data_IF_310143952469
#
_entry.id   IF_310143952469
#
_cell.length_a   1.000
_cell.length_b   1.000
_cell.length_c   1.000
_cell.angle_alpha   90.00
_cell.angle_beta   90.00
_cell.angle_gamma   90.00
#
_symmetry.space_group_name_H-M   'P 1'
#
loop_
_entity.id
_entity.type
_entity.pdbx_description
1 polymer ?
#
# COMPACT_ATOMS: atom_id res chain seq x y z
N UNK A 1 -17.17 8.96 -12.52
CA UNK A 1 -17.12 9.26 -11.22
C UNK A 1 -17.10 7.95 -10.37
N UNK A 2 -18.27 6.82 -11.03
CA UNK A 2 -17.85 6.25 -9.95
C UNK A 2 -16.95 5.34 -9.08
N UNK A 3 -15.76 5.03 -10.19
CA UNK A 3 -14.60 4.70 -10.01
C UNK A 3 -13.90 4.96 -8.88
N UNK A 4 -13.87 6.92 -8.39
CA UNK A 4 -13.22 7.29 -7.39
C UNK A 4 -13.88 7.09 -6.15
N UNK A 5 -15.95 6.75 -5.90
CA UNK A 5 -16.21 5.92 -5.55
C UNK A 5 -16.01 4.91 -5.03
N UNK A 6 -15.62 3.80 -5.39
CA UNK A 6 -15.55 2.74 -5.67
C UNK A 6 -13.92 2.45 -4.87
N UNK A 7 -12.44 3.12 -5.52
CA UNK A 7 -11.22 2.99 -5.12
C UNK A 7 -11.64 3.48 -3.21
N UNK A 8 -12.20 4.75 -3.15
CA UNK A 8 -12.64 4.94 -1.54
C UNK A 8 -13.35 4.40 -0.88
N UNK A 9 -14.15 3.37 -1.31
CA UNK A 9 -15.09 2.38 -0.93
C UNK A 9 -14.29 1.12 -0.36
N UNK A 10 -13.08 0.74 -1.25
CA UNK A 10 -12.47 -0.75 -1.61
C UNK A 10 -11.48 -0.47 -0.04
N UNK A 11 -10.58 1.18 0.34
CA UNK A 11 -9.86 1.07 1.32
C UNK A 11 -10.49 1.31 2.44
N UNK A 12 -11.71 2.04 2.52
CA UNK A 12 -12.17 1.79 3.47
C UNK A 12 -13.16 0.53 4.41
N UNK A 13 -13.52 -0.18 3.30
CA UNK A 13 -13.66 -1.36 3.78
C UNK A 13 -12.22 -2.43 4.28
N UNK A 14 -11.53 -2.13 4.31
CA UNK A 14 -10.32 -2.42 4.95
C UNK A 14 -9.57 -2.59 6.39
N UNK A 15 -10.83 -1.70 7.25
CA UNK A 15 -11.31 -1.41 8.46
C UNK A 15 -12.50 -2.32 8.98
N UNK A 16 -12.73 -3.01 8.34
CA UNK A 16 -13.67 -4.52 8.55
C UNK A 16 -12.80 -5.66 7.96
N UNK A 17 -11.89 -5.80 8.65
CA UNK A 17 -10.75 -6.52 8.45
C UNK A 17 -10.36 -7.46 7.13
N UNK A 18 -10.92 -6.43 6.12
CA UNK A 18 -10.46 -6.50 4.74
C UNK A 18 -11.64 -7.52 4.23
N UNK A 19 -12.48 -7.81 4.30
CA UNK A 19 -14.06 -8.66 4.02
C UNK A 19 -14.52 -7.46 3.40
N UNK A 20 -14.79 -5.86 3.99
CA UNK A 20 -15.48 -5.16 3.26
C UNK A 20 -14.40 -4.40 1.30
N UNK A 21 -13.53 -4.59 1.61
CA UNK A 21 -12.11 -4.73 0.50
C UNK A 21 -12.73 -5.64 -0.61
N UNK A 22 -12.52 -6.84 -0.07
CA UNK A 22 -12.65 -8.15 -0.83
C UNK A 22 -14.17 -7.83 -1.61
N UNK A 23 -14.99 -7.72 -0.54
CA UNK A 23 -16.89 -7.35 -1.35
C UNK A 23 -17.17 -6.76 -2.55
N UNK A 24 -16.21 -5.23 -1.99
CA UNK A 24 -16.38 -4.02 -2.90
C UNK A 24 -15.53 -4.56 -4.25
N UNK A 25 -14.62 -5.44 -4.38
CA UNK A 25 -13.74 -5.95 -4.94
C UNK A 25 -14.38 -6.73 -5.98
N UNK A 26 -15.29 -7.94 -5.52
CA UNK A 26 -15.98 -8.81 -5.78
C UNK A 26 -17.03 -8.47 -6.75
N UNK A 27 -17.77 -7.29 -6.01
CA UNK A 27 -19.07 -6.75 -6.66
C UNK A 27 -18.50 -5.92 -8.06
N UNK A 28 -18.04 -5.02 -7.91
CA UNK A 28 -17.21 -4.52 -9.10
C UNK A 28 -16.73 -5.40 -9.83
N UNK A 29 -15.69 -6.21 -10.07
CA UNK A 29 -15.45 -6.98 -10.85
C UNK A 29 -16.98 -7.95 -11.77
N UNK A 30 -17.27 -8.60 -10.73
CA UNK A 30 -18.83 -9.14 -10.91
C UNK A 30 -19.78 -8.34 -11.84
N UNK A 31 -19.85 -7.05 -11.82
CA UNK A 31 -20.76 -6.09 -12.46
C UNK A 31 -19.90 -6.03 -13.88
N UNK A 32 -18.83 -5.60 -13.87
CA UNK A 32 -17.70 -5.32 -15.09
C UNK A 32 -18.03 -6.41 -16.21
N UNK A 33 -17.95 -7.73 -15.28
CA UNK A 33 -18.28 -9.33 -16.04
C UNK A 33 -19.61 -9.52 -16.53
N UNK A 34 -20.70 -9.25 -15.87
CA UNK A 34 -22.17 -9.18 -16.50
C UNK A 34 -21.77 -8.26 -17.27
N UNK A 35 -21.86 -7.30 -17.68
CA UNK A 35 -21.85 -6.29 -18.83
C UNK A 35 -21.00 -6.99 -19.74
N UNK A 36 -19.80 -7.37 -19.92
CA UNK A 36 -18.81 -8.27 -20.70
C UNK A 36 -19.87 -9.42 -21.15
N UNK A 37 -20.47 -9.70 -20.26
CA UNK A 37 -20.99 -11.74 -20.96
C UNK A 37 -22.13 -11.10 -21.42
N UNK A 38 -23.20 -10.15 -21.12
CA UNK A 38 -24.19 -9.53 -21.96
C UNK A 38 -24.31 -8.95 -23.59
N UNK A 39 -22.93 -8.07 -23.52
CA UNK A 39 -22.32 -6.91 -25.15
C UNK A 39 -21.80 -8.61 -25.42
N UNK A 40 -21.43 -9.32 -25.27
CA UNK A 40 -20.87 -10.86 -26.24
C UNK A 40 -21.97 -11.52 -26.59
N UNK A 41 -22.90 -11.58 -25.93
CA UNK A 41 -23.94 -12.79 -26.15
C UNK A 41 -24.88 -11.88 -27.22
N UNK A 42 -24.97 -10.50 -27.40
CA UNK A 42 -25.91 -9.45 -27.78
C UNK A 42 -25.16 -9.03 -28.97
N UNK A 43 -23.57 -9.22 -29.45
CA UNK A 43 -22.85 -9.48 -30.64
C UNK A 43 -22.11 -7.64 -30.86
N UNK A 44 -22.04 -7.24 -29.65
CA UNK A 44 -22.04 -5.27 -29.09
C UNK A 44 -21.00 -5.38 -28.56
N UNK A 45 -20.09 -6.41 -28.27
CA UNK A 45 -18.56 -6.46 -27.50
C UNK A 45 -17.47 -5.51 -28.25
N UNK A 46 -17.70 -4.83 -29.59
CA UNK A 46 -16.57 -4.63 -30.30
C UNK A 46 -16.84 -2.78 -29.88
N UNK A 47 -18.00 -2.40 -29.43
CA UNK A 47 -18.57 -1.03 -29.16
C UNK A 47 -18.02 -1.19 -27.87
N UNK A 48 -18.55 -2.02 -26.77
CA UNK A 48 -18.41 -1.96 -25.41
C UNK A 48 -16.36 -1.58 -25.13
N UNK A 49 -15.93 -2.41 -25.88
CA UNK A 49 -14.14 -2.65 -25.74
C UNK A 49 -14.09 -0.70 -26.55
N UNK A 50 -14.49 -0.27 -27.55
CA UNK A 50 -14.31 0.62 -27.94
C UNK A 50 -14.29 2.12 -26.71
N UNK A 51 -15.31 1.35 -26.00
CA UNK A 51 -15.81 2.59 -24.88
C UNK A 51 -15.12 3.09 -23.69
N UNK A 52 -15.20 1.42 -23.26
CA UNK A 52 -13.94 1.15 -22.19
C UNK A 52 -12.52 0.87 -22.12
N UNK A 53 -12.13 0.26 -23.00
CA UNK A 53 -10.76 -0.03 -23.20
C UNK A 53 -9.38 1.68 -22.43
N UNK A 54 -10.34 2.88 -23.46
CA UNK A 54 -9.18 4.01 -23.39
C UNK A 54 -8.99 4.73 -21.81
N UNK A 55 -9.86 4.43 -21.16
CA UNK A 55 -10.04 5.04 -19.77
C UNK A 55 -9.53 3.04 -18.81
N UNK A 56 -10.25 2.16 -19.37
CA UNK A 56 -10.90 1.17 -18.15
C UNK A 56 -9.85 1.07 -17.66
N UNK A 57 -8.71 0.64 -18.29
CA UNK A 57 -6.99 -0.19 -17.69
C UNK A 57 -6.71 0.72 -16.35
N UNK A 58 -6.60 2.14 -17.10
CA UNK A 58 -6.10 2.83 -15.86
C UNK A 58 -7.16 2.80 -14.66
N UNK A 59 -8.06 2.92 -14.91
CA UNK A 59 -9.20 2.59 -13.59
C UNK A 59 -9.66 1.39 -12.86
N UNK A 60 -8.90 0.48 -13.71
CA UNK A 60 -9.04 -0.71 -13.14
C UNK A 60 -7.97 -0.85 -12.11
N UNK A 61 -6.80 -0.32 -12.33
CA UNK A 61 -5.31 -0.13 -12.30
C UNK A 61 -5.36 0.18 -10.76
N UNK A 62 -6.20 1.73 -10.88
CA UNK A 62 -6.26 2.48 -9.49
C UNK A 62 -6.98 1.46 -8.69
N UNK A 63 -8.24 1.01 -8.60
CA UNK A 63 -8.95 0.51 -8.02
C UNK A 63 -8.50 -1.16 -7.60
N UNK A 64 -7.43 -1.28 -8.22
CA UNK A 64 -6.56 -2.71 -7.69
C UNK A 64 -5.37 -2.22 -6.91
N UNK A 65 -5.01 -1.30 -6.64
CA UNK A 65 -4.10 -0.26 -5.99
C UNK A 65 -4.97 -0.04 -4.88
N UNK A 66 -5.87 0.63 -4.36
CA UNK A 66 -6.63 0.69 -3.43
C UNK A 66 -7.62 -0.11 -2.58
N UNK A 67 -7.54 -1.50 -3.66
CA UNK A 67 -8.03 -2.62 -2.99
C UNK A 67 -6.45 -3.51 -2.04
N UNK A 68 -5.53 -3.66 -2.80
CA UNK A 68 -4.55 -3.55 -2.22
C UNK A 68 -4.17 -2.79 -0.77
N UNK A 69 -4.22 -1.84 -0.52
CA UNK A 69 -4.01 -1.01 0.66
C UNK A 69 -5.47 -1.28 1.78
N UNK A 70 -6.29 -1.43 0.90
CA UNK A 70 -7.72 -1.53 1.70
C UNK A 70 -7.26 -3.10 2.37
N UNK A 71 -6.63 -4.47 1.86
CA UNK A 71 -6.63 -5.67 2.11
C UNK A 71 -5.91 -5.23 3.10
N UNK A 72 -4.32 -4.22 3.20
CA UNK A 72 -3.20 -4.46 4.01
C UNK A 72 -3.77 -3.71 5.38
N UNK A 73 -4.71 -2.68 5.22
CA UNK A 73 -5.29 -2.34 6.66
C UNK A 73 -5.97 -3.04 7.21
N UNK A 74 -6.70 -4.46 6.36
CA UNK A 74 -7.60 -5.37 7.29
C UNK A 74 -6.37 -6.25 7.56
N UNK A 75 -5.05 -6.59 7.16
CA UNK A 75 -4.42 -7.66 7.76
C UNK A 75 -4.01 -6.86 8.73
N UNK A 76 -3.51 -5.90 8.64
CA UNK A 76 -2.82 -5.27 10.06
C UNK A 76 -3.52 -4.81 11.43
N UNK A 77 -4.98 -5.62 11.58
CA UNK A 77 -5.78 -5.94 12.49
C UNK A 77 -5.86 -7.09 12.84
N UNK A 78 -5.99 -7.91 11.47
CA UNK A 78 -5.93 -9.28 11.94
C UNK A 78 -4.54 -9.80 12.51
N UNK A 79 -3.72 -9.32 11.49
CA UNK A 79 -2.05 -10.18 11.98
C UNK A 79 -1.00 -8.73 12.78
N UNK A 80 -1.44 -7.98 14.16
CA UNK A 80 -0.92 -7.01 14.51
C UNK A 80 0.49 -7.11 14.72
N UNK A 81 0.78 -8.40 15.02
CA UNK A 81 2.39 -8.90 15.66
C UNK A 81 2.49 -8.30 16.80
N UNK A 82 3.43 -7.60 17.21
CA UNK A 82 3.85 -7.13 18.57
C UNK A 82 3.01 -6.07 19.27
N UNK A 83 2.37 -5.51 17.89
CA UNK A 83 1.47 -3.97 18.38
C UNK A 83 -0.04 -4.44 18.99
N UNK A 84 -1.09 -3.23 19.65
CA UNK A 84 -1.93 -3.60 19.64
C UNK A 84 -2.28 -3.37 18.27
N UNK A 85 -3.76 -4.07 17.90
CA UNK A 85 -4.42 -3.78 16.76
C UNK A 85 -4.57 -2.08 15.87
N UNK A 86 -5.06 -1.44 17.10
CA UNK A 86 -4.96 0.67 16.77
C UNK A 86 -3.99 0.66 16.15
N UNK A 87 -2.50 0.52 16.99
CA UNK A 87 -0.92 0.71 16.43
C UNK A 87 -0.52 0.28 15.25
N UNK A 88 -1.18 -1.11 15.03
CA UNK A 88 -0.55 -1.84 13.74
C UNK A 88 -1.27 -1.19 12.64
N UNK A 89 -2.84 -0.71 12.69
CA UNK A 89 -3.57 -0.34 11.90
C UNK A 89 -3.04 1.10 11.53
N UNK A 90 -2.94 1.74 12.13
CA UNK A 90 -2.13 3.13 12.33
C UNK A 90 -0.98 3.42 11.45
N UNK A 91 -0.25 2.62 11.89
CA UNK A 91 1.24 2.27 11.11
C UNK A 91 0.67 2.13 9.66
N UNK A 92 0.02 1.18 9.23
CA UNK A 92 -0.29 0.97 7.69
C UNK A 92 -1.37 2.02 7.27
N UNK A 93 -1.90 3.20 8.52
CA UNK A 93 -2.69 3.81 7.28
C UNK A 93 -2.01 5.10 6.50
N UNK A 94 -1.23 4.92 6.74
CA UNK A 94 -0.38 6.38 6.67
C UNK A 94 0.32 5.69 5.14
N UNK A 95 0.88 4.37 4.70
CA UNK A 95 1.38 4.23 3.65
C UNK A 95 0.15 4.22 2.39
N UNK A 96 -0.87 3.25 3.06
CA UNK A 96 -2.05 2.93 2.65
C UNK A 96 -2.92 4.34 1.95
N UNK A 97 -2.59 5.55 2.41
CA UNK A 97 -3.30 6.73 2.17
C UNK A 97 -2.55 7.09 1.01
N UNK A 98 -1.41 7.40 1.18
CA UNK A 98 -0.07 7.77 0.42
C UNK A 98 -0.60 7.21 -1.07
N UNK A 99 -0.87 5.54 -1.06
CA UNK A 99 -1.11 4.94 -2.11
C UNK A 99 -1.92 5.27 -2.72
N UNK A 100 -3.76 5.55 -2.20
CA UNK A 100 -4.64 5.98 -2.55
C UNK A 100 -4.69 7.76 -3.33
N UNK A 101 -3.61 8.58 -3.06
CA UNK A 101 -3.86 9.48 -3.21
C UNK A 101 -2.73 9.43 -4.33
N UNK A 102 -2.18 9.08 -4.74
CA UNK A 102 -1.28 8.67 -5.53
C UNK A 102 -1.81 8.38 -7.03
N UNK A 103 -3.36 7.71 -6.67
CA UNK A 103 -3.68 7.59 -7.68
C UNK A 103 -5.03 8.34 -8.25
N UNK A 104 -5.64 9.38 -7.63
CA UNK A 104 -5.84 10.26 -7.54
C UNK A 104 -5.73 11.07 -8.92
N UNK A 105 -4.63 11.77 -9.24
CA UNK A 105 -4.45 12.43 -10.65
C UNK A 105 -4.55 11.43 -11.35
N UNK A 106 -4.35 9.36 -11.38
CA UNK A 106 -4.48 9.29 -12.52
C UNK A 106 -6.34 8.98 -13.04
N UNK A 107 -7.08 8.72 -12.07
CA UNK A 107 -8.62 8.87 -12.10
C UNK A 107 -8.93 10.07 -12.65
N UNK A 108 -8.32 11.18 -12.17
CA UNK A 108 -8.92 12.48 -12.76
C UNK A 108 -8.67 12.43 -14.24
N UNK A 109 -7.48 11.96 -14.41
CA UNK A 109 -6.84 11.90 -16.11
C UNK A 109 -8.02 10.82 -16.96
N UNK A 110 -8.21 9.68 -16.03
CA UNK A 110 -9.30 8.31 -16.89
C UNK A 110 -10.51 9.23 -16.96
N UNK A 111 -11.00 9.93 -16.38
CA UNK A 111 -12.17 11.01 -16.07
C UNK A 111 -12.06 12.07 -17.66
N UNK A 112 -11.45 12.43 -17.93
CA UNK A 112 -11.02 13.69 -18.85
C UNK A 112 -10.75 12.68 -19.96
N UNK A 113 -10.02 11.09 -20.53
CA UNK A 113 -9.91 10.36 -21.34
C UNK A 113 -11.69 10.24 -21.55
N UNK A 114 -12.45 9.96 -20.68
CA UNK A 114 -13.36 9.00 -20.60
C UNK A 114 -14.50 10.33 -21.58
N UNK A 115 -14.18 11.54 -20.79
CA UNK A 115 -15.50 12.59 -21.05
C UNK A 115 -14.96 13.30 -22.52
N UNK A 116 -13.63 13.47 -22.93
CA UNK A 116 -13.11 14.01 -24.00
C UNK A 116 -12.31 13.53 -25.20
N UNK A 117 -11.83 12.16 -24.93
CA UNK A 117 -11.54 11.39 -25.61
C UNK A 117 -12.15 10.01 -26.41
N UNK A 118 -12.80 9.36 -25.67
CA UNK A 118 -13.03 7.84 -26.07
C UNK A 118 -14.26 8.18 -26.70
N UNK A 119 -14.89 9.62 -26.82
CA UNK A 119 -16.46 9.20 -27.81
C UNK A 119 -15.67 9.40 -29.06
N UNK A 120 -14.79 10.26 -29.53
CA UNK A 120 -13.86 11.06 -30.63
C UNK A 120 -12.85 9.87 -31.19
N UNK A 121 -12.56 8.46 -30.79
CA UNK A 121 -11.36 7.95 -31.12
C UNK A 121 -11.88 7.31 -32.40
N UNK A 122 -13.18 6.86 -32.68
CA UNK A 122 -13.47 6.40 -34.44
C UNK A 122 -13.01 4.89 -35.16
N UNK A 123 -12.89 4.33 -33.13
CA UNK A 123 -13.01 2.37 -33.15
C UNK A 123 -12.12 2.01 -32.58
N UNK A 124 -11.86 0.82 -32.22
CA UNK A 124 -11.30 -0.25 -31.34
C UNK A 124 -9.90 0.17 -31.42
N UNK A 125 -8.99 0.13 -32.65
CA UNK A 125 -7.87 0.27 -32.76
C UNK A 125 -7.51 1.62 -32.22
N UNK A 126 -7.28 2.56 -32.26
CA UNK A 126 -7.52 3.99 -31.73
C UNK A 126 -7.66 3.80 -29.81
N UNK A 127 -8.63 3.15 -29.74
CA UNK A 127 -9.03 3.15 -28.55
C UNK A 127 -8.35 1.60 -27.67
N UNK A 128 -7.66 1.07 -27.99
CA UNK A 128 -6.58 0.17 -27.75
C UNK A 128 -4.99 0.78 -27.47
N UNK A 129 -5.09 1.67 -28.63
CA UNK A 129 -3.29 2.74 -28.41
C UNK A 129 -3.49 3.23 -27.16
N UNK A 130 -4.32 4.06 -26.79
CA UNK A 130 -5.00 5.16 -25.82
C UNK A 130 -5.02 4.26 -24.51
N UNK A 131 -6.01 3.44 -24.38
CA UNK A 131 -5.59 2.61 -23.27
C UNK A 131 -4.60 1.99 -22.81
N UNK A 132 -4.01 1.21 -23.83
CA UNK A 132 -2.50 0.07 -23.37
C UNK A 132 -1.62 1.16 -23.50
N UNK A 133 -1.14 2.29 -24.16
CA UNK A 133 -0.64 3.30 -24.02
C UNK A 133 -0.36 4.17 -22.64
N UNK A 134 -1.65 4.84 -21.86
CA UNK A 134 -1.66 5.10 -20.67
C UNK A 134 -1.60 3.80 -19.41
N UNK A 135 -1.90 2.86 -19.60
CA UNK A 135 -1.47 1.63 -19.37
C UNK A 135 -0.15 1.41 -19.09
N UNK A 136 0.56 1.49 -19.98
CA UNK A 136 1.77 0.56 -20.00
C UNK A 136 2.63 2.02 -18.82
N UNK A 137 2.26 3.40 -19.32
CA UNK A 137 2.70 4.73 -19.11
C UNK A 137 3.09 4.24 -17.25
N UNK A 138 1.36 4.25 -16.57
CA UNK A 138 1.22 3.89 -15.33
C UNK A 138 2.02 2.73 -14.51
N UNK A 139 1.88 2.02 -15.44
CA UNK A 139 2.76 0.91 -14.89
C UNK A 139 4.08 0.94 -14.80
N UNK A 140 4.62 1.42 -15.83
CA UNK A 140 6.12 1.80 -15.90
C UNK A 140 6.47 2.83 -15.16
N UNK A 141 5.86 3.78 -14.65
CA UNK A 141 6.14 4.64 -13.70
C UNK A 141 5.88 4.03 -12.10
N UNK A 142 5.44 3.49 -11.84
CA UNK A 142 5.06 2.73 -10.51
C UNK A 142 5.86 1.73 -10.07
N UNK A 143 6.56 0.76 -11.77
CA UNK A 143 7.70 -0.27 -11.48
C UNK A 143 9.20 1.25 -10.98
N UNK A 144 8.93 1.98 -12.24
CA UNK A 144 10.21 3.23 -12.00
C UNK A 144 10.49 3.35 -10.77
N UNK A 145 9.22 4.12 -9.95
CA UNK A 145 9.61 4.30 -8.65
C UNK A 145 9.80 3.29 -7.77
N UNK A 146 9.67 1.91 -7.07
CA UNK A 146 9.58 0.79 -6.87
C UNK A 146 11.10 0.49 -6.94
N UNK A 147 11.66 0.57 -8.26
CA UNK A 147 13.24 0.30 -8.69
C UNK A 147 14.12 1.34 -6.64
N UNK A 148 13.12 2.57 -6.96
CA UNK A 148 14.33 3.23 -6.05
C UNK A 148 14.51 2.89 -4.79
N UNK A 149 13.83 2.07 -3.82
CA UNK A 149 13.28 2.03 -2.72
C UNK A 149 14.11 0.51 -2.18
N UNK A 150 14.93 -0.14 -3.03
CA UNK A 150 14.63 -1.90 -2.45
C UNK A 150 16.13 -1.58 -1.33
N UNK A 151 17.12 -1.08 -1.76
CA UNK A 151 18.36 -1.30 -1.26
C UNK A 151 18.38 0.00 0.27
N UNK A 152 17.33 0.99 0.48
CA UNK A 152 17.96 1.62 1.75
C UNK A 152 17.04 1.18 2.57
N UNK A 153 16.05 0.25 2.63
CA UNK A 153 15.35 -0.49 3.85
C UNK A 153 16.36 -1.33 4.39
N UNK A 154 17.13 -2.46 3.50
CA UNK A 154 17.71 -3.49 3.93
C UNK A 154 18.32 -3.14 4.15
N UNK A 155 19.10 -1.91 4.18
CA UNK A 155 20.69 -1.38 4.44
C UNK A 155 20.01 -0.66 5.88
N UNK A 156 19.14 -0.02 6.23
CA UNK A 156 18.59 0.01 7.55
C UNK A 156 18.28 -0.47 8.45
N UNK A 157 17.71 -2.15 8.11
CA UNK A 157 17.76 -3.21 9.05
C UNK A 157 18.54 -3.72 9.49
N UNK A 158 19.02 -3.99 8.47
CA UNK A 158 20.52 -4.42 8.68
C UNK A 158 21.67 -3.90 9.32
N UNK A 159 21.69 -2.53 9.38
CA UNK A 159 22.34 -1.65 9.98
C UNK A 159 21.75 -1.39 11.48
N UNK A 160 20.43 -1.57 11.27
CA UNK A 160 19.72 -1.78 12.94
C UNK A 160 19.74 -2.83 13.97
N UNK A 161 20.00 -3.96 13.17
CA UNK A 161 20.38 -5.21 13.93
C UNK A 161 22.07 -5.11 13.97
N UNK A 162 22.74 -4.76 13.11
CA UNK A 162 24.03 -4.57 13.76
C UNK A 162 24.33 -3.50 14.62
N UNK A 163 24.37 -3.00 14.92
CA UNK A 163 24.22 -1.94 15.66
C UNK A 163 23.74 -2.28 16.72
N UNK A 164 22.51 -2.96 17.18
CA UNK A 164 22.16 -3.43 18.32
C UNK A 164 22.64 -4.46 19.32
N UNK A 165 24.21 -4.44 18.96
CA UNK A 165 24.75 -5.86 19.45
C UNK A 165 26.09 -5.09 20.57
N UNK A 166 26.23 -3.94 20.75
CA UNK A 166 27.17 -3.07 21.27
C UNK A 166 26.31 -2.29 22.57
N UNK A 167 25.81 -2.98 23.31
CA UNK A 167 25.84 -2.03 24.48
C UNK A 167 27.26 -1.39 25.28
N UNK A 168 27.03 -0.45 25.77
CA UNK A 168 28.40 0.11 26.10
C UNK A 168 28.71 -0.85 27.51
N UNK A 169 30.27 -1.47 27.54
CA UNK A 169 30.07 -2.45 28.34
C UNK A 169 30.19 -1.34 29.56
N UNK A 170 29.59 -1.92 30.72
CA UNK A 170 29.05 -1.66 32.01
C UNK A 170 30.38 -1.20 32.43
N UNK A 171 30.65 -0.34 32.35
CA UNK A 171 32.38 -0.64 33.24
C UNK A 171 32.17 -1.12 34.70
N UNK A 172 32.87 -1.95 35.26
CA UNK A 172 33.25 -3.34 36.47
C UNK A 172 34.14 -2.23 36.98
N UNK A 173 33.83 -0.53 36.92
CA UNK A 173 34.82 0.43 38.09
C UNK A 173 34.10 -0.05 39.65
N UNK A 174 33.59 -0.62 40.13
CA UNK A 174 33.38 -0.95 41.69
C UNK A 174 34.18 -2.19 42.12
N UNK A 175 35.03 -2.68 41.43
CA UNK A 175 35.82 -3.94 42.03
C UNK A 175 37.21 -3.56 41.43
N UNK A 176 37.06 -2.57 42.45
CA UNK A 176 38.65 -2.09 43.21
C UNK A 176 38.69 -3.19 44.44
N UNK A 177 39.62 -4.04 44.34
CA UNK A 177 40.38 -4.98 45.71
C UNK A 177 41.04 -4.04 46.05
N UNK A 178 41.11 -3.94 47.32
CA UNK A 178 42.45 -2.75 48.28
C UNK A 178 41.63 -1.44 49.07
N UNK A 179 40.23 -1.61 49.73
CA UNK A 179 40.76 -0.77 51.02
C UNK A 179 40.39 -1.97 52.31
N UNK A 180 41.35 -2.25 52.73
CA UNK A 180 41.59 -2.65 54.21
C UNK A 180 41.39 -1.71 55.11
N UNK A 181 41.27 -1.01 55.69
CA UNK A 181 41.34 -0.10 56.44
C UNK A 181 41.50 -0.95 58.07
N UNK A 182 42.88 -0.64 58.37
CA UNK A 182 43.14 -0.93 60.00
C UNK A 182 42.31 -1.26 60.79
N UNK A 183 41.72 -2.07 61.66
CA UNK A 183 41.00 -2.18 63.05
C UNK A 183 41.84 -1.60 64.00
N UNK A 184 41.25 -0.10 64.02
CA UNK A 184 42.10 0.58 65.42
C UNK A 184 41.51 -0.06 66.58
N UNK A 185 42.28 -0.32 67.39
CA UNK A 185 42.85 -0.94 68.95
C UNK A 185 41.99 0.43 69.46
N UNK A 186 40.85 0.01 70.18
CA UNK A 186 39.83 0.01 71.67
C UNK A 186 41.08 0.18 72.41
N UNK A 187 41.98 0.87 73.35
CA UNK A 187 42.55 0.73 74.58
C UNK A 187 41.16 0.60 75.38
N UNK A 188 41.88 -0.03 76.61
CA UNK A 188 41.27 -0.58 78.05
C UNK A 188 41.24 0.76 78.67
N UNK A 189 40.41 1.42 80.14
CA UNK A 189 40.29 1.89 80.86
C UNK A 189 40.09 1.35 82.19
N UNK A 190 40.44 1.85 83.15
CA UNK A 190 40.09 1.28 83.80
C UNK A 190 39.19 1.65 85.31
#
# INVERSE_FOLDING_TARGET
MNNIRVTFLAIAGGILLGLGTAAVTIFNGGFIGAIVGLTIENGSSRELFTLILPHGVLELSCIAIAATAGLRLGWAIVEPGTLTRGRSLQREARPAMELVLGTMPWLVLAGLVEGFVTGNLGGLGPALVVGVGLGVLFWGLVAWRGRSEPGARLGAEVGAHAGGGQRPGRRLEHLRPGALEPVGDAGARP
#
